data_IF_121321466586
#
_entry.id   IF_121321466586
#
_cell.length_a   1.000
_cell.length_b   1.000
_cell.length_c   1.000
_cell.angle_alpha   90.00
_cell.angle_beta   90.00
_cell.angle_gamma   90.00
#
_symmetry.space_group_name_H-M   'P 1'
#
loop_
_entity.id
_entity.type
_entity.pdbx_description
1 polymer ?
#
# COMPACT_ATOMS: atom_id res chain seq x y z
N UNK A 1 2.07 11.05 14.44
CA UNK A 1 3.10 11.15 13.66
C UNK A 1 4.26 10.60 13.83
N UNK A 2 4.60 9.83 12.91
CA UNK A 2 5.84 8.71 13.15
C UNK A 2 6.94 9.28 13.67
N UNK A 3 7.60 9.21 14.98
CA UNK A 3 8.40 9.97 15.55
C UNK A 3 10.14 9.85 15.13
N UNK A 4 9.57 8.69 13.92
CA UNK A 4 10.93 8.30 12.94
C UNK A 4 10.81 8.91 11.95
N UNK A 5 10.33 9.93 11.67
CA UNK A 5 10.52 10.08 10.07
C UNK A 5 10.12 11.90 10.21
N UNK A 6 11.51 12.43 9.04
CA UNK A 6 11.20 13.94 8.69
C UNK A 6 10.28 14.21 7.67
N UNK A 7 9.96 15.12 7.97
CA UNK A 7 8.86 15.63 6.16
C UNK A 7 9.26 16.98 6.03
N UNK A 8 8.99 17.17 4.47
CA UNK A 8 9.86 17.99 3.97
C UNK A 8 8.78 18.05 2.98
N UNK A 9 8.34 19.51 2.75
CA UNK A 9 7.35 20.29 1.73
C UNK A 9 8.16 21.22 1.37
N UNK A 10 7.91 20.86 -0.29
CA UNK A 10 8.36 22.36 -1.06
C UNK A 10 7.56 23.07 -1.45
N UNK A 11 7.60 23.92 -1.68
CA UNK A 11 6.48 25.30 -2.45
C UNK A 11 7.27 26.16 -3.57
N UNK A 12 6.98 26.66 -4.30
CA UNK A 12 7.38 27.95 -5.14
C UNK A 12 7.56 29.33 -3.97
N UNK A 13 8.53 29.99 -4.20
CA UNK A 13 8.50 30.84 -3.64
C UNK A 13 7.67 32.14 -3.97
N UNK A 14 7.13 32.05 -4.55
CA UNK A 14 5.66 33.44 -5.01
C UNK A 14 4.49 32.90 -4.52
N UNK A 15 4.30 31.66 -4.11
CA UNK A 15 2.75 31.26 -3.84
C UNK A 15 2.32 32.10 -2.04
N UNK A 16 1.35 32.32 -2.21
CA UNK A 16 0.50 33.03 -1.29
C UNK A 16 -0.74 32.53 -0.18
N UNK A 17 -0.84 32.41 0.79
CA UNK A 17 -1.58 31.65 1.66
C UNK A 17 -3.48 31.85 1.22
N UNK A 18 -4.14 31.23 0.70
CA UNK A 18 -5.86 31.50 1.15
C UNK A 18 -5.71 32.63 1.80
N UNK A 19 -6.56 33.16 2.22
CA UNK A 19 -6.95 34.36 3.18
C UNK A 19 -8.24 33.97 3.95
N UNK A 20 -8.98 33.23 3.71
CA UNK A 20 -10.50 32.99 4.26
C UNK A 20 -9.89 31.48 4.68
N UNK A 21 -10.23 30.79 6.27
CA UNK A 21 -10.47 30.05 6.90
C UNK A 21 -11.75 28.47 6.68
N UNK A 22 -11.82 28.46 5.23
CA UNK A 22 -12.66 27.75 4.91
C UNK A 22 -12.12 26.26 4.64
N UNK A 23 -12.70 24.98 5.37
CA UNK A 23 -12.19 23.69 5.16
C UNK A 23 -11.04 23.80 3.71
N UNK A 24 -12.01 23.97 2.91
CA UNK A 24 -11.20 24.10 1.61
C UNK A 24 -10.04 24.52 1.36
N UNK A 25 -9.75 25.62 1.59
CA UNK A 25 -8.36 26.66 1.27
C UNK A 25 -7.77 26.48 2.48
N UNK A 26 -7.85 25.52 4.09
CA UNK A 26 -6.94 24.58 4.51
C UNK A 26 -6.31 23.29 3.80
N UNK A 27 -7.26 22.60 3.26
CA UNK A 27 -6.75 21.68 2.55
C UNK A 27 -6.07 22.27 0.83
N UNK A 28 -6.65 23.12 0.52
CA UNK A 28 -5.46 23.29 -0.95
C UNK A 28 -4.57 24.06 -0.81
N UNK A 29 -4.55 25.02 0.54
CA UNK A 29 -3.15 25.14 0.86
C UNK A 29 -2.17 24.09 1.74
N UNK A 30 -2.43 23.17 1.95
CA UNK A 30 -1.99 22.12 2.34
C UNK A 30 -1.36 20.76 1.33
N UNK A 31 -1.95 20.88 0.20
CA UNK A 31 -1.82 19.94 -0.62
C UNK A 31 -1.15 20.79 -2.12
N UNK A 32 -1.95 21.83 -2.34
CA UNK A 32 -1.92 22.44 -3.74
C UNK A 32 -1.05 22.75 -4.21
N UNK A 33 -0.22 22.66 -5.49
CA UNK A 33 1.24 23.12 -5.99
C UNK A 33 2.60 22.75 -4.56
N UNK A 34 1.99 21.64 -4.32
CA UNK A 34 3.36 21.47 -3.20
C UNK A 34 3.85 19.79 -3.98
N UNK A 35 5.41 20.04 -3.33
CA UNK A 35 5.98 18.72 -3.61
C UNK A 35 6.46 18.08 -2.15
N UNK A 36 6.29 17.01 -1.68
CA UNK A 36 6.47 16.29 -0.37
C UNK A 36 6.86 14.91 -0.28
N UNK A 37 8.18 15.26 0.57
CA UNK A 37 9.06 13.52 0.88
C UNK A 37 8.46 13.48 2.50
N UNK A 38 8.79 11.98 2.48
CA UNK A 38 8.77 11.95 3.73
C UNK A 38 9.54 11.18 3.84
N UNK A 39 10.89 11.10 4.88
CA UNK A 39 12.50 10.53 5.35
C UNK A 39 12.68 9.90 6.30
N UNK A 40 12.97 8.86 5.69
CA UNK A 40 13.35 7.54 7.79
C UNK A 40 14.67 8.85 8.35
N UNK A 41 14.11 8.79 9.55
CA UNK A 41 15.22 10.00 10.42
C UNK A 41 17.09 9.31 10.23
N UNK A 42 16.99 8.12 10.61
CA UNK A 42 17.95 6.96 10.78
C UNK A 42 18.70 6.38 9.38
N UNK A 43 18.13 5.80 8.48
CA UNK A 43 18.77 5.29 7.84
C UNK A 43 18.64 6.24 6.34
N UNK A 44 18.04 7.28 6.62
CA UNK A 44 17.82 8.61 5.77
C UNK A 44 17.11 8.31 4.23
N UNK A 45 16.89 6.50 4.16
CA UNK A 45 15.51 6.11 2.79
C UNK A 45 14.21 7.22 2.89
N UNK A 46 14.48 7.46 1.31
CA UNK A 46 12.56 8.06 1.27
C UNK A 46 11.49 6.78 1.88
N UNK A 47 10.79 7.41 2.09
CA UNK A 47 9.73 6.94 2.89
C UNK A 47 8.50 7.10 1.46
N UNK A 48 8.14 8.13 1.76
CA UNK A 48 7.07 8.67 0.65
C UNK A 48 7.17 9.77 -0.45
N UNK A 49 6.85 9.82 -1.68
CA UNK A 49 6.73 11.43 -2.36
C UNK A 49 5.65 11.74 -2.96
N UNK A 50 5.10 12.80 -2.87
CA UNK A 50 4.34 13.40 -3.65
C UNK A 50 4.15 14.53 -4.14
N UNK A 51 4.31 14.70 -5.64
CA UNK A 51 4.29 15.87 -6.45
C UNK A 51 2.54 16.39 -6.25
N UNK A 52 2.01 17.07 -6.02
CA UNK A 52 1.11 17.52 -5.80
C UNK A 52 0.71 18.61 -6.90
N UNK A 53 1.66 18.77 -7.94
CA UNK A 53 1.40 20.07 -9.26
C UNK A 53 1.17 19.43 -10.40
N UNK A 54 0.59 19.51 -10.79
CA UNK A 54 0.18 19.08 -12.06
C UNK A 54 1.73 19.29 -13.15
N UNK A 55 2.19 18.08 -13.93
CA UNK A 55 3.16 19.07 -14.78
C UNK A 55 3.00 18.06 -16.04
N UNK A 56 3.21 18.70 -16.87
CA UNK A 56 2.99 18.09 -18.52
C UNK A 56 4.66 18.22 -18.82
N UNK A 57 5.32 16.63 -19.62
CA UNK A 57 5.84 17.50 -20.66
C UNK A 57 5.79 16.99 -22.25
N UNK A 58 6.60 16.39 -22.81
CA UNK A 58 6.48 16.21 -24.66
C UNK A 58 6.71 14.87 -25.08
N UNK A 59 6.52 13.87 -23.70
CA UNK A 59 6.93 12.55 -23.84
C UNK A 59 5.29 11.97 -24.20
N UNK A 60 5.30 10.72 -24.95
CA UNK A 60 4.16 10.21 -24.74
C UNK A 60 4.39 8.94 -24.26
N UNK A 61 4.76 8.48 -23.08
CA UNK A 61 5.69 7.13 -22.79
C UNK A 61 4.13 5.96 -22.47
N UNK A 62 4.39 4.81 -23.32
CA UNK A 62 3.66 3.86 -23.29
C UNK A 62 3.33 3.32 -21.35
N UNK A 63 2.52 2.66 -21.22
CA UNK A 63 2.55 1.96 -19.98
C UNK A 63 3.69 0.93 -19.70
N UNK A 64 4.62 0.05 -20.69
CA UNK A 64 5.75 -0.74 -20.40
C UNK A 64 6.82 0.44 -20.19
N UNK A 65 7.07 1.30 -21.18
CA UNK A 65 8.13 2.46 -20.63
C UNK A 65 8.03 2.89 -19.21
N UNK A 66 6.61 3.25 -18.58
CA UNK A 66 6.79 3.58 -17.51
C UNK A 66 6.92 2.61 -16.73
N UNK A 67 6.77 1.26 -16.60
CA UNK A 67 7.04 0.08 -15.89
C UNK A 67 8.05 -0.02 -16.01
N UNK A 68 9.11 0.25 -16.92
CA UNK A 68 10.17 -0.04 -17.18
C UNK A 68 11.31 0.89 -16.12
N UNK A 69 10.79 2.52 -16.10
CA UNK A 69 11.36 3.42 -15.57
C UNK A 69 10.76 3.13 -13.56
N UNK A 70 9.29 3.04 -13.46
CA UNK A 70 9.74 2.25 -12.23
C UNK A 70 10.45 0.82 -11.78
N UNK A 71 10.56 0.22 -12.31
CA UNK A 71 11.49 -1.04 -11.95
C UNK A 71 13.23 -0.59 -11.42
N UNK A 72 13.14 0.03 -12.79
CA UNK A 72 14.94 0.82 -12.40
C UNK A 72 14.73 1.74 -11.49
N UNK A 73 13.63 2.70 -11.03
CA UNK A 73 13.70 3.54 -10.08
C UNK A 73 13.92 2.28 -8.67
N UNK A 74 13.31 1.18 -8.26
CA UNK A 74 13.06 0.63 -6.94
C UNK A 74 14.32 -0.84 -7.35
N UNK A 75 15.14 -0.57 -8.54
CA UNK A 75 16.38 -2.20 -8.96
C UNK A 75 17.54 -0.74 -8.23
N UNK A 76 17.28 0.53 -8.46
CA UNK A 76 18.66 0.91 -8.02
C UNK A 76 18.66 2.24 -6.96
N UNK A 77 17.25 2.35 -5.91
CA UNK A 77 17.25 2.95 -4.83
C UNK A 77 17.38 1.91 -3.65
N UNK A 78 16.43 0.64 -3.77
CA UNK A 78 16.05 -0.36 -2.99
C UNK A 78 16.42 -1.60 -3.18
N UNK A 79 17.70 -1.51 -3.93
CA UNK A 79 17.84 -3.26 -4.11
C UNK A 79 18.38 -4.43 -3.14
N UNK A 80 18.12 -3.67 -1.66
CA UNK A 80 18.16 -4.52 -1.16
C UNK A 80 16.33 -5.12 -0.54
N UNK A 81 15.16 -4.66 -0.97
CA UNK A 81 14.16 -5.55 -1.34
C UNK A 81 13.40 -6.33 -2.48
N UNK A 82 14.73 -5.58 -3.65
CA UNK A 82 14.58 -6.74 -5.15
C UNK A 82 14.30 -8.25 -4.69
N UNK A 83 14.89 -8.66 -4.30
CA UNK A 83 14.59 -10.24 -4.17
C UNK A 83 13.02 -10.87 -3.38
N UNK A 84 12.67 -9.75 -2.70
CA UNK A 84 11.19 -9.91 -2.17
C UNK A 84 10.09 -9.33 -2.92
N UNK A 85 10.17 -8.92 -3.69
CA UNK A 85 9.95 -7.84 -4.95
C UNK A 85 8.48 -8.95 -6.17
N UNK A 86 7.45 -8.88 -5.80
CA UNK A 86 6.63 -9.36 -7.20
C UNK A 86 5.97 -7.98 -7.88
N UNK A 87 6.70 -8.00 -9.10
CA UNK A 87 5.07 -6.83 -9.29
C UNK A 87 3.79 -7.17 -9.80
N UNK A 88 2.80 -6.37 -9.57
CA UNK A 88 1.21 -6.51 -9.33
C UNK A 88 1.24 -5.56 -10.50
N UNK A 89 0.73 -5.53 -11.92
CA UNK A 89 0.01 -5.14 -12.50
C UNK A 89 -1.56 -4.40 -12.64
N UNK A 90 -1.49 -3.40 -11.62
CA UNK A 90 -3.45 -3.21 -11.34
C UNK A 90 -3.65 -2.06 -12.67
N UNK A 91 -5.02 -2.24 -12.93
CA UNK A 91 -5.53 -1.18 -14.19
C UNK A 91 -6.05 0.07 -13.47
N UNK A 92 -5.49 1.23 -13.48
CA UNK A 92 -5.31 2.54 -12.51
C UNK A 92 -6.25 2.77 -12.52
N UNK A 93 -7.47 2.69 -11.04
CA UNK A 93 -8.41 2.90 -10.79
C UNK A 93 -9.21 4.10 -11.03
N UNK A 94 -7.83 5.37 -11.18
CA UNK A 94 -8.61 6.68 -11.50
C UNK A 94 -8.23 7.41 -12.80
N UNK A 95 -8.99 8.02 -13.49
CA UNK A 95 -8.77 8.51 -14.79
C UNK A 95 -7.83 9.54 -14.47
N UNK A 96 -6.37 9.13 -14.12
CA UNK A 96 -5.05 9.56 -14.15
C UNK A 96 -4.70 9.61 -15.61
N UNK A 97 -4.88 9.89 -16.66
CA UNK A 97 -4.53 9.69 -18.03
C UNK A 97 -3.12 9.70 -18.41
N UNK A 98 -2.18 10.87 -17.76
CA UNK A 98 -1.32 10.87 -17.87
C UNK A 98 -0.07 10.20 -16.82
N UNK A 99 -0.50 9.10 -15.96
CA UNK A 99 0.05 8.23 -15.17
C UNK A 99 0.09 7.30 -15.19
N UNK A 100 1.10 6.24 -15.02
CA UNK A 100 0.69 4.77 -14.76
C UNK A 100 1.06 4.39 -13.35
N UNK A 101 0.60 3.58 -12.69
CA UNK A 101 0.86 3.07 -11.40
C UNK A 101 1.57 1.73 -10.93
N UNK A 102 2.16 1.53 -10.64
CA UNK A 102 2.82 0.05 -9.88
C UNK A 102 2.92 -0.13 -8.67
N UNK A 103 2.24 -1.03 -8.33
CA UNK A 103 2.54 -1.75 -6.91
C UNK A 103 3.56 -3.20 -7.01
N UNK A 104 4.95 -3.12 -6.26
CA UNK A 104 5.81 -4.18 -5.65
C UNK A 104 5.33 -4.37 -4.06
N UNK A 105 4.33 -5.49 -4.13
CA UNK A 105 3.88 -6.35 -2.90
C UNK A 105 5.57 -6.78 -2.61
N UNK A 106 5.52 -6.62 -0.96
CA UNK A 106 6.90 -7.96 -0.71
C UNK A 106 6.24 -9.31 0.06
N UNK A 107 7.36 -9.98 -0.40
CA UNK A 107 7.11 -12.14 -0.10
C UNK A 107 8.19 -12.37 0.17
N UNK A 108 7.95 -12.92 1.24
CA UNK A 108 9.14 -13.72 1.77
C UNK A 108 9.47 -15.19 1.36
N UNK A 109 9.59 -16.01 2.00
CA UNK A 109 10.33 -17.29 1.50
C UNK A 109 8.96 -18.25 1.17
N UNK A 110 8.47 -18.89 -0.02
CA UNK A 110 7.49 -19.64 -0.67
C UNK A 110 6.64 -19.03 -1.14
N UNK A 111 6.76 -17.45 -1.32
CA UNK A 111 5.75 -16.43 -2.11
C UNK A 111 4.96 -15.96 -1.63
N UNK A 112 5.30 -16.43 0.06
CA UNK A 112 3.69 -15.77 1.12
C UNK A 112 4.25 -14.31 1.08
N UNK A 113 3.13 -13.29 0.80
CA UNK A 113 2.70 -11.86 0.41
C UNK A 113 2.70 -11.32 2.07
N UNK A 114 3.48 -10.42 2.16
CA UNK A 114 3.16 -9.74 3.52
C UNK A 114 2.38 -9.16 2.95
N UNK A 115 1.00 -8.73 4.04
CA UNK A 115 0.23 -8.24 4.03
C UNK A 115 0.21 -6.51 4.24
N UNK A 116 -0.35 -5.79 3.51
CA UNK A 116 -0.29 -3.86 3.77
C UNK A 116 1.34 -3.52 3.23
N UNK A 117 1.82 -4.50 3.02
CA UNK A 117 3.62 -4.17 3.02
C UNK A 117 3.98 -4.22 0.98
N UNK A 118 4.38 -3.18 0.49
CA UNK A 118 4.16 -3.07 -0.92
C UNK A 118 5.45 -1.85 -0.66
N UNK A 119 5.96 -1.60 -2.52
CA UNK A 119 5.99 -0.25 -2.97
C UNK A 119 4.97 0.40 -3.76
N UNK A 120 4.76 1.63 -3.98
CA UNK A 120 3.71 2.18 -4.59
C UNK A 120 4.67 3.31 -5.29
N UNK A 121 4.53 2.86 -6.92
CA UNK A 121 5.10 3.66 -7.77
C UNK A 121 4.08 4.59 -8.49
N UNK A 122 3.81 6.01 -8.91
CA UNK A 122 3.54 6.54 -10.07
C UNK A 122 4.14 7.46 -11.01
N UNK A 123 4.06 6.59 -12.11
CA UNK A 123 4.87 7.54 -13.45
C UNK A 123 4.08 8.22 -13.83
N UNK A 124 4.63 9.70 -14.24
CA UNK A 124 4.02 10.10 -15.28
C UNK A 124 4.27 10.48 -16.11
N UNK A 125 3.73 10.38 -18.05
CA UNK A 125 3.22 8.91 -18.83
C UNK A 125 4.29 10.59 -19.63
N UNK A 126 3.73 11.64 -19.55
CA UNK A 126 4.45 13.02 -20.12
C UNK A 126 5.96 13.69 -19.94
N UNK A 127 6.38 13.34 -18.51
CA UNK A 127 7.90 14.20 -18.42
C UNK A 127 8.49 12.52 -17.92
N UNK A 128 8.71 11.59 -17.75
CA UNK A 128 9.11 10.49 -17.26
C UNK A 128 9.35 10.05 -15.82
N UNK A 129 8.73 11.82 -15.01
CA UNK A 129 9.16 11.84 -13.84
C UNK A 129 8.31 10.51 -12.55
N UNK A 130 8.89 9.93 -11.89
CA UNK A 130 8.28 9.44 -10.66
C UNK A 130 7.67 11.16 -9.83
N UNK A 131 6.16 10.93 -9.89
CA UNK A 131 5.27 11.64 -9.44
C UNK A 131 4.58 11.22 -7.97
N UNK A 132 4.74 9.77 -7.69
CA UNK A 132 4.20 9.18 -6.38
C UNK A 132 4.97 8.43 -6.18
N UNK A 133 5.39 7.93 -4.85
CA UNK A 133 6.64 6.72 -4.34
C UNK A 133 5.48 6.59 -3.10
N UNK A 134 5.74 5.39 -2.60
CA UNK A 134 5.28 5.28 -1.28
C UNK A 134 6.57 3.83 -1.14
N UNK A 135 6.82 4.15 0.28
CA UNK A 135 7.97 2.58 0.38
C UNK A 135 7.10 1.69 1.20
N UNK A 136 7.29 0.57 1.53
CA UNK A 136 6.56 -0.55 2.61
C UNK A 136 7.15 0.56 4.14
N UNK A 137 6.58 0.09 4.52
CA UNK A 137 6.36 0.52 6.19
C UNK A 137 7.48 -0.50 7.22
N UNK A 138 7.70 -2.49 6.35
CA UNK A 138 8.67 -2.65 7.06
C UNK A 138 10.00 -2.42 6.59
N UNK A 139 11.02 -2.80 7.69
CA UNK A 139 12.45 -2.68 7.46
C UNK A 139 13.38 -4.05 6.97
N UNK A 140 14.32 -4.03 6.72
CA UNK A 140 14.84 -5.25 6.38
C UNK A 140 15.03 -6.26 7.34
N UNK A 141 15.27 -5.87 8.61
CA UNK A 141 15.77 -6.49 9.62
C UNK A 141 14.13 -7.81 9.85
N UNK A 142 13.72 -6.67 10.07
CA UNK A 142 12.05 -7.58 9.97
C UNK A 142 11.57 -8.54 8.69
N UNK A 143 12.58 -7.74 7.91
CA UNK A 143 11.87 -8.80 6.06
C UNK A 143 12.82 -10.17 6.43
N UNK A 144 14.38 -10.16 7.10
CA UNK A 144 14.73 -10.92 7.07
C UNK A 144 14.50 -12.35 8.64
N UNK A 145 13.83 -11.49 9.28
CA UNK A 145 13.30 -12.32 10.72
C UNK A 145 12.35 -13.16 10.32
N UNK A 146 11.27 -13.14 9.59
CA UNK A 146 10.37 -13.97 8.67
C UNK A 146 10.98 -15.04 8.43
N UNK A 147 11.56 -15.86 8.80
CA UNK A 147 10.92 -17.47 8.98
C UNK A 147 10.43 -18.33 8.65
N UNK A 148 10.58 -19.55 7.51
CA UNK A 148 9.81 -20.32 7.12
C UNK A 148 9.44 -21.67 8.20
N UNK A 149 8.32 -20.91 9.06
CA UNK A 149 7.72 -21.83 10.39
C UNK A 149 6.85 -22.69 9.51
N UNK A 150 7.29 -24.20 10.12
CA UNK A 150 6.38 -25.23 9.73
C UNK A 150 4.86 -25.24 9.25
N UNK A 151 4.80 -24.58 7.90
CA UNK A 151 3.19 -24.61 8.08
C UNK A 151 2.36 -25.69 7.68
N UNK A 152 1.41 -25.85 8.60
CA UNK A 152 0.55 -26.89 8.31
C UNK A 152 -0.05 -27.07 6.91
N UNK A 153 -0.43 -28.31 6.80
CA UNK A 153 -0.72 -28.57 5.22
C UNK A 153 -2.13 -27.88 5.61
N UNK A 154 -2.69 -27.50 4.70
CA UNK A 154 -4.38 -27.44 4.56
C UNK A 154 -5.23 -27.88 5.15
N UNK A 155 -5.19 -29.05 4.90
CA UNK A 155 -5.68 -30.45 5.04
C UNK A 155 -6.15 -30.67 6.69
N UNK A 156 -4.61 -30.32 7.61
CA UNK A 156 -4.22 -30.54 8.85
C UNK A 156 -5.36 -28.93 9.80
N UNK A 157 -5.56 -27.85 8.78
CA UNK A 157 -6.66 -26.90 9.69
C UNK A 157 -8.04 -26.98 9.02
N UNK A 158 -8.22 -27.00 8.11
CA UNK A 158 -9.74 -27.25 7.82
C UNK A 158 -10.43 -27.64 9.10
N UNK A 159 -10.02 -28.54 9.55
CA UNK A 159 -11.13 -29.07 10.61
C UNK A 159 -11.31 -28.34 11.73
N UNK A 160 -10.51 -27.14 12.24
CA UNK A 160 -10.92 -25.97 12.73
C UNK A 160 -12.45 -25.45 12.18
N UNK A 161 -12.76 -25.50 11.02
CA UNK A 161 -13.43 -24.68 10.98
C UNK A 161 -15.14 -25.22 11.82
N UNK A 162 -14.76 -26.41 11.72
CA UNK A 162 -16.49 -27.23 12.39
C UNK A 162 -16.74 -26.47 14.09
N UNK A 163 -15.79 -25.49 13.91
CA UNK A 163 -16.25 -24.68 14.88
C UNK A 163 -16.34 -23.31 14.75
N UNK A 164 -17.04 -23.02 13.86
CA UNK A 164 -17.19 -22.19 12.94
C UNK A 164 -19.11 -22.03 12.64
N UNK A 165 -19.72 -21.41 13.25
CA UNK A 165 -20.90 -20.86 12.22
C UNK A 165 -21.07 -19.99 11.74
N UNK A 166 -21.96 -19.80 10.23
CA UNK A 166 -21.90 -18.61 9.29
C UNK A 166 -23.37 -17.66 9.94
N UNK A 167 -22.49 -16.49 9.64
CA UNK A 167 -23.78 -15.60 9.87
C UNK A 167 -23.62 -14.64 8.70
N UNK A 168 -24.85 -13.99 8.87
CA UNK A 168 -25.29 -12.70 7.66
C UNK A 168 -24.60 -11.30 8.35
N UNK A 169 -24.36 -10.67 7.68
CA UNK A 169 -24.11 -9.10 7.74
C UNK A 169 -23.49 -8.13 6.55
N UNK A 170 -24.35 -6.70 6.58
CA UNK A 170 -23.86 -6.32 5.81
C UNK A 170 -22.11 -5.89 5.92
N UNK A 171 -21.36 -5.74 4.89
CA UNK A 171 -20.23 -4.92 4.79
C UNK A 171 -19.62 -4.07 3.59
N UNK A 172 -19.21 -3.05 4.01
CA UNK A 172 -18.59 -2.36 2.99
C UNK A 172 -17.98 -3.10 2.42
N UNK A 173 -17.82 -3.44 1.12
CA UNK A 173 -16.47 -3.73 0.24
C UNK A 173 -15.90 -1.88 -0.38
N UNK A 174 -14.83 -1.85 0.18
CA UNK A 174 -14.24 -0.92 -0.08
C UNK A 174 -13.50 -1.50 -1.53
N UNK A 175 -14.11 -1.10 -2.70
CA UNK A 175 -13.56 -1.09 -4.22
C UNK A 175 -13.03 0.17 -4.27
N UNK A 176 -12.14 0.29 -4.66
CA UNK A 176 -11.71 1.89 -5.87
C UNK A 176 -12.60 2.69 -6.17
N UNK A 177 -14.02 1.41 -7.04
CA UNK A 177 -14.66 2.29 -7.67
C UNK A 177 -16.41 2.24 -7.45
N UNK A 178 -16.33 1.90 -5.94
CA UNK A 178 -17.53 1.66 -5.40
C UNK A 178 -17.29 1.65 -4.00
N UNK A 179 -18.44 2.39 -3.01
CA UNK A 179 -18.26 1.93 -1.81
C UNK A 179 -20.02 1.51 -2.22
N UNK A 180 -20.01 -0.11 -2.34
CA UNK A 180 -20.94 -1.06 -2.58
C UNK A 180 -21.43 -1.44 -0.95
N UNK A 181 -22.43 -1.63 -0.17
CA UNK A 181 -22.73 -2.49 0.95
C UNK A 181 -23.12 -4.00 0.26
N UNK A 182 -22.55 -4.54 0.77
CA UNK A 182 -22.67 -6.23 0.33
C UNK A 182 -23.11 -7.11 1.34
N UNK A 183 -24.54 -7.97 1.41
CA UNK A 183 -25.03 -8.55 2.03
C UNK A 183 -24.15 -9.86 2.08
N UNK A 184 -23.48 -10.22 3.34
CA UNK A 184 -22.03 -11.93 2.76
C UNK A 184 -22.67 -12.38 4.22
N UNK A 185 -22.05 -13.53 3.71
CA UNK A 185 -21.61 -14.52 5.01
C UNK A 185 -20.34 -14.18 5.37
N UNK A 186 -20.27 -13.86 6.79
CA UNK A 186 -18.96 -14.66 7.98
C UNK A 186 -18.86 -15.24 8.38
N UNK A 187 -17.68 -15.70 9.65
CA UNK A 187 -17.75 -16.87 10.18
C UNK A 187 -17.37 -16.43 11.86
N UNK A 188 -17.95 -17.16 12.63
CA UNK A 188 -17.76 -16.94 13.99
C UNK A 188 -17.40 -18.15 14.78
N UNK A 189 -17.07 -17.80 15.53
CA UNK A 189 -16.51 -19.14 16.69
C UNK A 189 -18.21 -19.47 17.17
N UNK A 190 -18.32 -20.84 17.12
CA UNK A 190 -19.76 -21.40 18.02
C UNK A 190 -19.92 -21.17 19.21
N UNK A 191 -18.90 -21.58 20.28
CA UNK A 191 -19.26 -20.99 21.77
C UNK A 191 -19.38 -19.41 21.91
N UNK A 192 -18.74 -18.69 21.72
CA UNK A 192 -18.02 -17.18 21.68
C UNK A 192 -18.36 -16.53 21.22
N UNK A 193 -18.87 -16.69 19.89
CA UNK A 193 -19.92 -15.86 18.62
C UNK A 193 -18.58 -14.92 18.24
N UNK A 194 -17.71 -14.94 18.67
CA UNK A 194 -16.41 -13.69 17.99
C UNK A 194 -16.35 -14.35 16.41
N UNK A 195 -15.83 -12.85 15.72
CA UNK A 195 -15.57 -13.38 14.48
C UNK A 195 -14.39 -13.35 13.90
N UNK A 196 -14.38 -14.80 13.51
CA UNK A 196 -12.78 -15.55 12.93
C UNK A 196 -12.90 -14.51 11.78
N UNK A 197 -11.11 -14.57 11.75
CA UNK A 197 -10.43 -13.90 10.68
C UNK A 197 -9.42 -14.08 10.17
N UNK A 198 -9.29 -15.20 10.29
CA UNK A 198 -7.88 -16.34 10.37
C UNK A 198 -7.77 -17.61 10.88
N UNK A 199 -7.19 -18.62 9.97
CA UNK A 199 -6.48 -19.44 10.73
C UNK A 199 -5.09 -19.80 11.36
N UNK A 200 -4.37 -19.70 12.08
CA UNK A 200 -3.16 -19.58 12.77
C UNK A 200 -2.03 -21.26 11.69
N UNK A 201 -1.63 -20.40 10.73
CA UNK A 201 -0.81 -21.65 9.32
C UNK A 201 -0.01 -22.45 10.24
N UNK A 202 0.51 -22.12 11.83
CA UNK A 202 1.48 -22.93 12.31
C UNK A 202 0.62 -24.07 13.43
N UNK A 203 -0.21 -23.64 14.48
CA UNK A 203 -1.55 -24.35 15.25
C UNK A 203 -2.50 -24.38 14.78
N UNK A 204 -2.98 -24.32 13.41
CA UNK A 204 -4.22 -24.85 13.18
C UNK A 204 -5.50 -23.76 13.79
N UNK A 205 -4.82 -23.19 14.39
CA UNK A 205 -5.87 -22.37 15.75
C UNK A 205 -6.86 -21.40 14.94
N UNK A 206 -7.95 -21.24 15.28
CA UNK A 206 -8.63 -20.17 14.85
C UNK A 206 -8.56 -18.87 15.49
N UNK A 207 -7.92 -17.96 14.57
CA UNK A 207 -8.01 -16.55 15.07
C UNK A 207 -8.91 -15.41 14.72
N UNK A 208 -9.63 -15.18 16.34
CA UNK A 208 -10.55 -14.65 16.58
C UNK A 208 -10.56 -13.05 16.49
N UNK A 209 -11.19 -12.38 16.61
CA UNK A 209 -11.15 -10.47 16.44
C UNK A 209 -11.71 -9.95 17.64
N UNK A 210 -10.58 -9.27 18.43
CA UNK A 210 -10.55 -9.09 19.98
C UNK A 210 -11.78 -7.97 19.92
N UNK A 211 -12.75 -7.99 20.22
CA UNK A 211 -13.79 -6.93 20.89
C UNK A 211 -13.02 -5.41 21.57
#
# INVERSE_FOLDING_TARGET
>A
MDENTLGIVWRKKEWKAPKDKSIENFLLERIENTVKAKIDKHSRNLKEFMWFKERTGELDLSFEACRDIACTFIATYFKQYVPYLQMQIKKPSFNEANRAFFTFPLHVAHGLQIEWEHFYVGVNKTTGFIDIFRSPSIDLELLYSYDSATIQPIENVIPALKEADAFLQWSRRYDENKNDEVLQYRLRQSETKQQIVGIDATTGQLIVSKL
#
